data_IF_802165038998
#
_entry.id   IF_802165038998
#
_cell.length_a   1.000
_cell.length_b   1.000
_cell.length_c   1.000
_cell.angle_alpha   90.00
_cell.angle_beta   90.00
_cell.angle_gamma   90.00
#
_symmetry.space_group_name_H-M   'P 1'
#
loop_
_entity.id
_entity.type
_entity.pdbx_description
1 polymer ?
#
# COMPACT_ATOMS: atom_id res chain seq x y z
N UNK A 1 6.85 -8.18 18.52
CA UNK A 1 7.97 -7.68 17.33
C UNK A 1 6.61 -6.49 16.84
N UNK A 2 6.89 -5.14 16.75
CA UNK A 2 6.32 -3.84 16.43
C UNK A 2 5.28 -4.33 15.13
N UNK A 3 4.15 -2.92 15.15
CA UNK A 3 3.39 -3.70 13.96
C UNK A 3 4.01 -2.56 13.28
N UNK A 4 4.17 -2.50 11.60
CA UNK A 4 4.65 -1.97 10.74
C UNK A 4 3.70 -1.23 10.09
N UNK A 5 3.64 0.28 9.91
CA UNK A 5 2.89 1.01 9.53
C UNK A 5 3.11 1.91 8.34
N UNK A 6 2.68 1.57 7.08
CA UNK A 6 2.39 2.86 5.57
C UNK A 6 1.36 3.53 5.85
N UNK A 7 1.89 4.96 5.78
CA UNK A 7 0.81 5.67 5.51
C UNK A 7 0.69 6.26 4.03
N UNK A 8 -0.42 5.64 3.31
CA UNK A 8 -0.57 5.84 1.29
C UNK A 8 -1.44 6.99 1.13
N UNK A 9 -1.11 7.40 -0.21
CA UNK A 9 -1.78 8.87 -0.37
C UNK A 9 -1.16 10.00 0.20
N UNK A 10 0.09 10.08 -0.09
CA UNK A 10 1.03 11.58 0.66
C UNK A 10 1.19 12.27 -0.57
N UNK A 11 0.68 13.63 -0.52
CA UNK A 11 0.12 14.40 -1.36
C UNK A 11 1.00 15.94 -0.97
N UNK A 12 1.21 16.14 0.45
CA UNK A 12 1.67 17.26 1.32
C UNK A 12 3.18 16.98 1.99
N UNK A 13 4.03 17.80 1.84
CA UNK A 13 4.92 18.08 2.86
C UNK A 13 4.80 17.85 4.49
N UNK A 14 3.86 18.34 4.94
CA UNK A 14 3.54 18.63 6.07
C UNK A 14 2.60 17.09 6.56
N UNK A 15 2.15 16.39 5.80
CA UNK A 15 1.48 14.66 6.21
C UNK A 15 2.24 14.01 6.37
N UNK A 16 3.72 13.91 5.05
CA UNK A 16 4.70 13.14 5.30
C UNK A 16 5.67 13.40 6.82
N UNK A 17 5.79 14.17 6.92
CA UNK A 17 6.67 14.70 8.16
C UNK A 17 5.67 14.37 9.28
N UNK A 18 4.21 14.23 9.92
CA UNK A 18 3.54 14.47 10.99
C UNK A 18 3.99 12.66 10.87
N UNK A 19 3.33 12.14 9.30
CA UNK A 19 2.90 10.57 9.64
C UNK A 19 4.17 9.73 9.99
N UNK A 20 5.88 10.83 9.91
CA UNK A 20 6.83 9.76 10.01
C UNK A 20 6.88 9.98 11.84
N UNK A 21 7.22 11.17 12.19
CA UNK A 21 7.12 11.78 13.54
C UNK A 21 5.95 10.85 14.41
N UNK A 22 4.74 10.20 13.77
CA UNK A 22 3.56 9.79 13.97
C UNK A 22 4.03 7.95 14.52
N UNK A 23 5.04 7.78 13.51
CA UNK A 23 6.06 6.63 13.51
C UNK A 23 5.60 5.27 12.61
N UNK A 24 5.36 6.13 11.64
CA UNK A 24 4.92 5.61 9.99
C UNK A 24 6.63 5.16 9.35
N UNK A 25 6.40 3.99 8.94
CA UNK A 25 7.72 3.27 8.61
C UNK A 25 8.13 3.16 7.21
N UNK A 26 6.47 3.69 6.45
CA UNK A 26 6.67 3.89 4.92
C UNK A 26 5.55 5.05 4.42
N UNK A 27 5.83 5.54 3.75
CA UNK A 27 4.98 6.64 2.97
C UNK A 27 4.66 6.01 1.91
N UNK A 28 3.74 6.16 1.46
CA UNK A 28 3.17 5.90 -0.09
C UNK A 28 2.48 6.96 -1.25
N UNK A 29 3.29 6.65 -2.17
CA UNK A 29 3.05 8.43 -2.87
C UNK A 29 2.16 7.47 -4.29
N UNK A 30 0.73 8.37 -5.00
CA UNK A 30 0.15 7.58 -5.51
C UNK A 30 0.31 7.78 -7.38
N UNK A 31 0.91 7.64 -7.87
CA UNK A 31 1.24 8.18 -9.50
C UNK A 31 0.28 8.12 -10.82
N UNK A 32 -0.98 6.96 -9.96
CA UNK A 32 -1.88 7.18 -11.15
C UNK A 32 -2.61 8.50 -11.08
N UNK A 33 -2.66 8.48 -12.49
CA UNK A 33 -3.47 9.83 -12.71
C UNK A 33 -4.71 10.06 -12.51
N UNK A 34 -5.68 8.98 -12.67
CA UNK A 34 -7.38 8.99 -12.16
C UNK A 34 -7.66 9.05 -10.35
N UNK A 35 -6.14 9.07 -9.75
CA UNK A 35 -6.68 8.85 -8.40
C UNK A 35 -6.47 10.58 -7.77
N UNK A 36 -7.71 10.66 -6.92
CA UNK A 36 -7.84 12.27 -6.43
C UNK A 36 -6.22 12.63 -5.47
N UNK A 37 -5.59 11.26 -5.35
CA UNK A 37 -4.31 11.73 -4.63
C UNK A 37 -3.13 11.34 -5.34
N UNK A 38 -3.16 11.80 -6.69
CA UNK A 38 -2.06 12.01 -7.71
C UNK A 38 -1.26 12.61 -7.58
N UNK A 39 0.05 12.33 -7.41
CA UNK A 39 0.99 12.94 -7.11
C UNK A 39 2.30 12.83 -7.94
N UNK A 40 3.04 13.92 -8.54
CA UNK A 40 3.96 13.86 -9.57
C UNK A 40 5.50 13.55 -9.08
N UNK A 41 6.30 12.99 -9.79
CA UNK A 41 7.47 12.47 -9.19
C UNK A 41 8.26 13.59 -8.78
N UNK A 42 8.11 15.10 -9.54
CA UNK A 42 9.22 16.34 -9.19
C UNK A 42 8.51 16.52 -7.51
N UNK A 43 6.72 16.84 -7.49
CA UNK A 43 6.68 17.13 -6.17
C UNK A 43 7.25 15.88 -4.89
N UNK A 44 7.21 14.86 -5.35
CA UNK A 44 8.02 13.65 -3.97
C UNK A 44 9.35 13.91 -3.73
N UNK A 45 9.71 14.31 -4.64
CA UNK A 45 11.95 15.03 -5.01
C UNK A 45 11.16 15.49 -3.88
N UNK A 46 10.75 17.28 -4.05
CA UNK A 46 10.85 17.88 -3.36
C UNK A 46 10.37 17.61 -1.97
N UNK A 47 8.94 17.06 -1.28
CA UNK A 47 8.82 16.30 -0.11
C UNK A 47 10.20 15.64 0.54
N UNK A 48 10.76 14.43 0.00
CA UNK A 48 11.92 13.41 0.38
C UNK A 48 13.15 14.07 0.56
N UNK A 49 13.30 15.47 0.17
CA UNK A 49 14.61 15.96 0.05
C UNK A 49 14.43 16.89 1.38
N UNK A 50 13.54 17.51 1.53
CA UNK A 50 13.50 18.62 2.47
C UNK A 50 12.94 17.84 3.69
N UNK A 51 12.95 16.26 3.84
CA UNK A 51 12.85 15.60 5.41
C UNK A 51 13.54 14.57 5.27
N UNK A 52 14.64 15.07 4.24
CA UNK A 52 15.59 13.90 4.55
C UNK A 52 15.17 11.85 4.39
N UNK A 53 14.11 11.90 3.12
CA UNK A 53 13.51 10.53 3.51
C UNK A 53 14.00 9.26 2.73
N UNK A 54 14.79 8.28 3.92
CA UNK A 54 15.14 7.57 2.84
C UNK A 54 14.77 6.51 1.73
N UNK A 55 14.75 6.60 0.78
CA UNK A 55 14.47 5.45 0.04
C UNK A 55 13.71 4.54 0.30
N UNK A 56 14.43 3.65 1.36
CA UNK A 56 13.55 2.82 1.59
C UNK A 56 12.36 2.98 2.40
N UNK A 57 12.08 4.18 2.70
CA UNK A 57 10.59 4.39 3.39
C UNK A 57 9.90 5.12 2.53
N UNK A 58 10.16 5.30 1.19
CA UNK A 58 9.10 5.74 -0.23
C UNK A 58 8.68 4.60 -1.47
N UNK A 59 7.44 4.33 -1.25
CA UNK A 59 6.66 3.65 -1.74
C UNK A 59 5.71 4.32 -3.20
N UNK A 60 6.34 3.82 -4.52
CA UNK A 60 5.40 4.27 -5.59
C UNK A 60 4.94 3.52 -5.86
N UNK A 61 3.07 4.09 -5.30
CA UNK A 61 1.81 3.52 -6.33
C UNK A 61 1.33 3.04 -7.50
N UNK A 62 0.94 2.00 -8.30
CA UNK A 62 0.17 2.40 -9.67
C UNK A 62 -0.53 1.71 -9.43
N UNK A 63 -1.15 1.79 -11.13
CA UNK A 63 -2.37 0.87 -10.92
C UNK A 63 -2.35 0.51 -12.48
N UNK A 64 -1.92 -1.00 -13.08
CA UNK A 64 -1.96 -1.65 -14.60
C UNK A 64 -0.60 -0.75 -15.06
N UNK A 65 0.34 -0.42 -14.43
CA UNK A 65 1.61 -0.03 -15.69
C UNK A 65 1.66 -0.44 -16.81
N UNK A 66 2.02 0.74 -17.59
CA UNK A 66 3.26 0.25 -18.90
C UNK A 66 4.21 -0.28 -18.17
N UNK A 67 5.41 -0.38 -19.11
CA UNK A 67 6.80 -0.75 -18.94
C UNK A 67 7.77 0.79 -18.59
N UNK A 68 7.35 1.53 -19.43
CA UNK A 68 8.19 2.92 -19.45
C UNK A 68 7.61 3.67 -17.83
N UNK A 69 6.59 3.78 -17.42
CA UNK A 69 5.68 4.03 -16.07
C UNK A 69 6.71 3.33 -15.23
N UNK A 70 6.95 1.53 -15.06
CA UNK A 70 7.38 1.33 -14.06
C UNK A 70 9.13 1.93 -13.78
N UNK A 71 9.64 2.29 -15.15
CA UNK A 71 11.20 2.37 -15.36
C UNK A 71 11.66 3.47 -15.00
N UNK A 72 10.56 4.83 -15.03
CA UNK A 72 10.38 5.51 -14.61
C UNK A 72 10.24 5.85 -12.82
N UNK A 73 9.74 5.16 -12.45
CA UNK A 73 9.46 4.74 -10.69
C UNK A 73 10.94 4.12 -10.54
N UNK A 74 11.41 3.09 -10.97
CA UNK A 74 12.56 2.49 -10.79
C UNK A 74 13.97 3.46 -10.68
N UNK A 75 13.55 4.47 -11.78
CA UNK A 75 14.67 5.76 -12.04
C UNK A 75 15.11 6.80 -10.90
N UNK A 76 13.47 6.77 -10.42
CA UNK A 76 13.12 7.56 -9.54
C UNK A 76 13.81 6.97 -8.58
N UNK A 77 13.74 5.80 -8.18
CA UNK A 77 14.62 5.64 -6.77
C UNK A 77 13.60 5.35 -5.25
N UNK A 78 12.64 4.82 -5.20
CA UNK A 78 11.78 4.50 -4.52
C UNK A 78 12.35 2.82 -4.00
N UNK A 79 11.92 2.62 -2.97
CA UNK A 79 12.51 1.57 -1.86
C UNK A 79 11.64 0.40 -2.36
N UNK A 80 9.99 0.60 -2.48
CA UNK A 80 8.99 -0.51 -2.81
C UNK A 80 8.59 -0.22 -4.65
N UNK A 81 7.73 -0.37 -4.69
CA UNK A 81 6.51 -0.33 -6.00
C UNK A 81 5.63 -1.44 -5.67
N UNK A 82 4.49 -0.31 -5.41
CA UNK A 82 3.08 -0.87 -5.42
C UNK A 82 2.42 -1.26 -6.55
N UNK A 83 2.07 -2.33 -6.79
CA UNK A 83 0.78 -2.38 -8.17
C UNK A 83 -0.39 -2.69 -8.28
N UNK A 84 -1.63 -2.01 -8.26
CA UNK A 84 -2.79 -2.33 -8.11
C UNK A 84 -2.78 -3.22 -9.44
N UNK A 85 -3.96 -3.91 -9.43
CA UNK A 85 -4.26 -4.62 -10.37
C UNK A 85 -5.50 -5.62 -10.83
N UNK A 86 -6.60 -5.88 -11.26
CA UNK A 86 -7.70 -6.14 -11.43
C UNK A 86 -7.42 -7.97 -11.46
N UNK A 87 -8.10 -8.97 -10.86
CA UNK A 87 -8.12 -10.01 -10.48
C UNK A 87 -7.83 -10.77 -12.00
N UNK A 88 -8.28 -11.12 -12.91
CA UNK A 88 -8.02 -11.35 -14.46
C UNK A 88 -6.76 -10.88 -14.80
N UNK A 89 -6.24 -9.72 -14.48
CA UNK A 89 -5.08 -9.36 -15.34
C UNK A 89 -3.61 -10.40 -15.57
N UNK A 90 -3.51 -10.38 -17.63
CA UNK A 90 -2.60 -11.19 -17.63
C UNK A 90 -1.27 -11.54 -16.48
N UNK A 91 -1.26 -12.75 -16.27
CA UNK A 91 0.14 -12.82 -15.73
C UNK A 91 1.13 -12.88 -16.41
N UNK A 92 1.14 -12.91 -17.57
CA UNK A 92 2.87 -12.60 -18.31
C UNK A 92 2.83 -11.16 -18.20
N UNK A 93 2.21 -10.29 -18.35
CA UNK A 93 2.38 -8.87 -17.98
C UNK A 93 3.21 -8.41 -16.44
N UNK A 94 2.27 -9.43 -15.34
CA UNK A 94 2.76 -9.53 -13.80
C UNK A 94 3.88 -10.39 -14.02
N UNK A 95 4.57 -11.20 -15.00
CA UNK A 95 6.06 -11.37 -14.67
C UNK A 95 6.67 -10.41 -15.68
N UNK A 96 6.46 -9.60 -16.33
CA UNK A 96 7.54 -8.90 -17.15
C UNK A 96 7.60 -7.36 -15.73
N UNK A 97 6.43 -7.23 -15.19
CA UNK A 97 6.79 -6.55 -14.13
C UNK A 97 7.95 -6.63 -12.74
N UNK A 98 7.72 -8.66 -12.41
CA UNK A 98 8.53 -8.68 -11.81
C UNK A 98 10.02 -8.85 -12.31
N UNK A 99 10.39 -9.11 -13.46
CA UNK A 99 11.46 -8.96 -13.98
C UNK A 99 12.31 -7.92 -14.10
N UNK A 100 11.15 -6.83 -14.32
CA UNK A 100 12.03 -5.62 -14.16
C UNK A 100 12.25 -4.59 -12.66
N UNK A 101 11.27 -5.41 -11.85
CA UNK A 101 11.43 -4.47 -10.91
C UNK A 101 12.18 -5.22 -9.43
N UNK A 102 12.35 -6.63 -10.17
CA UNK A 102 12.51 -7.20 -8.47
C UNK A 102 11.71 -7.91 -7.88
N UNK A 103 11.33 -8.81 -7.96
CA UNK A 103 10.51 -9.69 -6.81
C UNK A 103 10.51 -8.89 -4.95
N UNK A 104 11.88 -8.68 -4.61
CA UNK A 104 12.06 -7.98 -3.28
C UNK A 104 11.44 -6.94 -3.45
N UNK A 105 11.01 -5.90 -4.34
CA UNK A 105 11.12 -4.42 -4.58
C UNK A 105 9.24 -4.40 -4.76
N UNK A 106 9.14 -5.18 -5.41
CA UNK A 106 7.58 -5.70 -6.01
C UNK A 106 6.78 -5.93 -4.92
N UNK A 107 5.98 -4.80 -4.99
CA UNK A 107 4.51 -4.75 -3.98
C UNK A 107 3.03 -5.67 -4.48
N UNK A 108 2.57 -6.79 -4.98
CA UNK A 108 1.81 -7.21 -5.54
C UNK A 108 -0.01 -6.70 -5.19
N UNK A 109 -0.76 -5.86 -5.30
CA UNK A 109 -2.16 -5.58 -4.57
C UNK A 109 -3.24 -5.80 -5.55
N UNK A 110 -3.46 -7.23 -5.53
CA UNK A 110 -4.73 -7.86 -6.55
C UNK A 110 -5.80 -7.21 -5.94
N UNK A 111 -6.77 -7.21 -7.00
CA UNK A 111 -8.16 -6.18 -6.67
C UNK A 111 -8.48 -8.12 -6.37
N UNK A 112 -9.23 -8.59 -5.31
CA UNK A 112 -9.61 -9.95 -5.50
C UNK A 112 -11.34 -9.99 -4.63
N UNK A 113 -12.18 -10.72 -5.77
CA UNK A 113 -12.99 -10.58 -5.68
C UNK A 113 -13.31 -11.41 -4.17
N UNK A 114 -14.34 -11.02 -2.86
CA UNK A 114 -14.79 -11.63 -1.96
C UNK A 114 -14.99 -13.28 -2.27
N UNK A 115 -15.63 -14.10 -3.35
CA UNK A 115 -15.89 -15.45 -3.41
C UNK A 115 -14.16 -16.53 -4.35
N UNK A 116 -13.63 -15.21 -4.84
CA UNK A 116 -12.27 -15.59 -5.32
C UNK A 116 -11.49 -15.92 -4.06
N UNK A 117 -9.97 -16.95 -4.32
CA UNK A 117 -9.23 -17.75 -3.80
C UNK A 117 -7.91 -16.80 -3.84
N UNK A 118 -7.22 -16.80 -3.19
CA UNK A 118 -5.54 -16.16 -3.52
C UNK A 118 -4.89 -16.90 -4.71
N UNK A 119 -4.56 -15.65 -5.96
CA UNK A 119 -4.32 -16.45 -7.06
C UNK A 119 -2.80 -17.35 -6.34
N UNK A 120 -2.70 -18.19 -6.77
CA UNK A 120 -1.30 -18.80 -6.41
C UNK A 120 -0.07 -19.09 -7.68
N UNK A 121 -0.42 -18.58 -8.30
CA UNK A 121 0.58 -17.92 -10.27
C UNK A 121 1.08 -17.12 -9.50
N UNK A 122 0.68 -15.67 -9.08
CA UNK A 122 1.82 -14.82 -8.40
C UNK A 122 2.55 -14.79 -7.38
N UNK A 123 2.55 -15.84 -6.54
CA UNK A 123 3.46 -16.17 -5.67
C UNK A 123 4.90 -15.97 -5.85
N UNK A 124 4.97 -16.65 -6.61
CA UNK A 124 7.04 -16.79 -6.88
C UNK A 124 7.11 -15.22 -7.81
N UNK A 125 6.28 -14.08 -8.05
CA UNK A 125 6.21 -13.09 -8.71
C UNK A 125 6.54 -11.93 -7.67
N UNK A 126 6.63 -11.64 -6.63
CA UNK A 126 7.12 -11.12 -5.90
C UNK A 126 7.04 -11.34 -4.09
N UNK A 127 7.68 -10.80 -3.32
CA UNK A 127 8.01 -11.03 -1.96
C UNK A 127 6.94 -10.24 -0.49
N UNK A 128 5.80 -9.58 -0.93
CA UNK A 128 5.13 -8.86 -0.42
C UNK A 128 3.70 -8.67 -1.17
N UNK A 129 2.83 -8.85 -0.36
CA UNK A 129 1.43 -8.72 -1.26
C UNK A 129 0.18 -7.71 0.03
N UNK A 130 0.00 -7.23 -0.91
CA UNK A 130 -1.24 -6.36 -0.13
C UNK A 130 -2.82 -6.63 -0.28
N UNK A 131 -3.36 -6.92 0.15
CA UNK A 131 -4.64 -7.31 0.38
C UNK A 131 -5.54 -6.09 0.68
N UNK A 132 -6.27 -5.27 0.10
CA UNK A 132 -7.06 -4.02 -0.20
C UNK A 132 -8.83 -4.50 -0.24
N UNK A 133 -9.78 -3.75 0.32
CA UNK A 133 -10.76 -3.83 -0.11
C UNK A 133 -11.77 -3.91 -1.08
N UNK A 134 -12.35 -4.70 -1.40
CA UNK A 134 -12.66 -5.30 -2.65
C UNK A 134 -14.30 -4.54 -3.26
N UNK A 135 -13.60 -3.23 -4.45
CA UNK A 135 -14.79 -2.81 -4.89
C UNK A 135 -15.25 -2.89 -6.05
N UNK A 136 -16.24 -3.23 -7.22
CA UNK A 136 -16.25 -3.50 -8.38
C UNK A 136 -15.38 -2.60 -9.36
N UNK A 137 -15.91 -1.41 -9.00
CA UNK A 137 -15.35 0.15 -9.77
C UNK A 137 -13.74 0.98 -9.59
N UNK A 138 -13.72 0.70 -7.99
CA UNK A 138 -12.31 1.53 -7.89
C UNK A 138 -11.13 0.60 -7.19
N UNK A 139 -9.73 1.25 -7.62
CA UNK A 139 -8.88 0.29 -7.01
C UNK A 139 -8.79 1.61 -5.57
N UNK A 140 -9.10 0.67 -4.53
CA UNK A 140 -8.65 0.93 -3.05
C UNK A 140 -9.39 2.18 -2.76
N UNK A 141 -9.01 2.73 -1.63
CA UNK A 141 -9.62 3.77 -1.00
C UNK A 141 -11.44 4.30 -0.98
N UNK A 142 -11.80 3.37 -1.33
CA UNK A 142 -13.08 3.07 -0.58
C UNK A 142 -13.87 3.04 0.78
N UNK A 143 -13.33 2.95 1.97
CA UNK A 143 -13.43 2.90 3.34
C UNK A 143 -13.85 1.58 3.82
N UNK A 144 -14.31 0.93 2.35
CA UNK A 144 -14.67 -0.73 3.16
C UNK A 144 -13.55 -1.26 3.56
N UNK A 145 -14.11 -2.64 4.51
CA UNK A 145 -13.23 -3.20 4.96
C UNK A 145 -13.04 -4.50 4.01
N UNK A 146 -11.52 -5.13 4.02
CA UNK A 146 -10.94 -6.25 3.03
C UNK A 146 -11.44 -7.31 3.51
N UNK A 147 -11.46 -8.37 3.28
CA UNK A 147 -10.98 -9.66 3.37
C UNK A 147 -10.02 -10.22 4.87
N UNK A 148 -10.97 -9.70 5.54
CA UNK A 148 -9.93 -10.21 7.16
C UNK A 148 -9.36 -11.46 7.36
N UNK A 149 -10.47 -12.76 6.97
CA UNK A 149 -10.94 -14.00 6.92
C UNK A 149 -9.67 -14.50 6.22
N UNK A 150 -9.85 -14.12 4.46
CA UNK A 150 -9.33 -14.25 3.46
C UNK A 150 -7.08 -13.79 4.13
N UNK A 151 -6.96 -12.68 4.60
CA UNK A 151 -6.25 -12.24 4.95
C UNK A 151 -5.49 -13.09 6.07
N UNK A 152 -6.30 -13.66 7.22
CA UNK A 152 -5.37 -14.76 7.89
C UNK A 152 -4.83 -16.21 7.44
N UNK A 153 -6.05 -16.12 6.80
CA UNK A 153 -5.78 -17.73 5.83
C UNK A 153 -4.35 -17.82 5.09
N UNK A 154 -4.50 -16.35 4.32
CA UNK A 154 -3.46 -16.53 3.00
C UNK A 154 -1.72 -16.42 3.56
N UNK A 155 -1.45 -15.43 4.77
CA UNK A 155 -0.69 -15.37 5.52
C UNK A 155 -0.28 -16.12 6.20
N UNK A 156 -0.64 -17.06 7.13
CA UNK A 156 -0.25 -18.50 7.45
C UNK A 156 0.07 -19.59 6.49
N UNK A 157 -0.82 -19.92 5.31
CA UNK A 157 -0.43 -20.80 4.08
C UNK A 157 0.57 -20.13 3.42
N UNK A 158 1.06 -18.99 3.50
CA UNK A 158 2.36 -18.61 2.60
C UNK A 158 2.78 -17.83 3.39
N UNK A 159 3.43 -18.19 4.66
CA UNK A 159 4.57 -17.66 5.77
C UNK A 159 5.83 -17.70 5.37
N UNK A 160 6.16 -17.70 4.39
CA UNK A 160 7.05 -17.56 3.47
C UNK A 160 7.42 -15.47 2.88
N UNK A 161 6.08 -15.17 2.76
CA UNK A 161 5.92 -14.20 2.18
C UNK A 161 5.61 -13.03 3.09
N UNK A 162 5.63 -11.63 2.89
CA UNK A 162 5.09 -10.61 3.51
C UNK A 162 3.91 -10.34 3.31
N UNK A 163 2.88 -9.92 4.26
CA UNK A 163 1.56 -9.61 3.90
C UNK A 163 1.57 -8.62 4.42
N UNK A 164 0.50 -7.53 3.80
CA UNK A 164 -0.10 -6.04 3.76
C UNK A 164 -1.59 -6.38 4.18
N UNK A 165 -1.89 -5.83 5.17
CA UNK A 165 -3.41 -5.36 5.30
C UNK A 165 -3.48 -3.97 5.01
N UNK A 166 -4.71 -4.15 3.95
CA UNK A 166 -5.26 -2.85 3.62
C UNK A 166 -6.44 -3.01 3.48
N UNK A 167 -7.45 -2.11 2.72
CA UNK A 167 -8.65 -1.40 2.79
C UNK A 167 -9.69 -1.00 4.44
N UNK A 168 -10.02 0.10 4.18
CA UNK A 168 -10.82 0.60 5.51
C UNK A 168 -10.59 0.68 6.97
N UNK A 169 -9.35 0.69 6.51
CA UNK A 169 -8.51 0.93 8.26
C UNK A 169 -8.89 2.51 8.37
N UNK A 170 -8.58 2.65 9.75
CA UNK A 170 -9.18 3.70 10.62
C UNK A 170 -8.99 3.81 12.03
N UNK A 171 -8.49 4.16 12.59
CA UNK A 171 -8.68 4.63 14.08
C UNK A 171 -9.44 3.77 15.18
N UNK A 172 -10.91 3.91 14.26
CA UNK A 172 -11.95 3.15 15.19
C UNK A 172 -11.52 1.46 14.63
N UNK A 173 -11.07 0.71 14.43
CA UNK A 173 -11.22 -0.36 13.64
C UNK A 173 -9.29 -1.23 13.91
N UNK A 174 -8.80 -0.32 13.37
CA UNK A 174 -6.93 -0.87 13.75
C UNK A 174 -6.52 -1.96 15.02
N UNK A 175 -7.15 -1.62 16.13
CA UNK A 175 -7.11 -2.89 17.04
C UNK A 175 -7.79 -4.00 16.65
N UNK A 176 -8.82 -4.19 16.42
CA UNK A 176 -9.57 -5.25 16.01
C UNK A 176 -9.22 -5.77 14.81
N UNK A 177 -8.47 -5.06 13.68
CA UNK A 177 -7.88 -5.57 12.33
C UNK A 177 -6.96 -6.04 12.98
N UNK A 178 -6.01 -5.84 13.82
CA UNK A 178 -4.79 -6.57 14.37
C UNK A 178 -4.80 -7.99 14.74
N UNK A 179 -5.99 -7.31 15.90
CA UNK A 179 -6.48 -8.65 17.09
C UNK A 179 -6.75 -9.84 15.91
N UNK A 180 -7.75 -9.51 15.03
CA UNK A 180 -8.57 -10.34 14.30
C UNK A 180 -7.53 -11.42 12.96
N UNK A 181 -6.59 -10.19 12.77
CA UNK A 181 -5.75 -10.83 11.69
C UNK A 181 -4.73 -11.35 11.83
N UNK A 182 -3.97 -11.15 12.92
CA UNK A 182 -2.45 -11.35 13.39
C UNK A 182 -1.33 -10.50 12.61
N UNK A 183 -2.10 -9.19 11.80
CA UNK A 183 -1.34 -8.72 10.78
C UNK A 183 -0.63 -7.82 11.19
N UNK A 184 1.21 -8.13 10.95
CA UNK A 184 2.28 -7.54 11.08
C UNK A 184 2.85 -6.14 10.22
N UNK A 185 2.04 -6.09 9.59
CA UNK A 185 2.24 -4.90 8.72
C UNK A 185 0.68 -4.53 7.89
N UNK A 186 0.36 -3.20 8.11
CA UNK A 186 -1.06 -2.48 7.98
C UNK A 186 -0.61 -1.20 6.65
N UNK A 187 -1.67 -0.71 5.72
CA UNK A 187 -1.60 0.18 5.05
C UNK A 187 -2.90 0.70 5.47
N UNK A 188 -2.70 1.85 5.75
CA UNK A 188 -3.63 3.09 6.10
C UNK A 188 -3.96 4.10 4.73
N UNK A 189 -4.91 4.76 4.65
CA UNK A 189 -5.06 6.04 3.44
C UNK A 189 -6.27 7.20 3.92
N UNK A 190 -7.47 6.64 3.31
CA UNK A 190 -8.58 7.34 3.30
C UNK A 190 -9.32 7.71 5.08
N UNK A 191 -8.79 6.40 5.95
CA UNK A 191 -9.29 6.20 6.97
C UNK A 191 -8.54 7.70 8.05
N UNK A 192 -7.62 8.26 7.47
CA UNK A 192 -6.60 9.07 7.96
C UNK A 192 -7.02 10.39 7.51
N UNK A 193 -7.99 10.71 6.63
CA UNK A 193 -7.60 11.86 5.91
C UNK A 193 -8.72 12.84 6.78
N UNK A 194 -9.02 13.69 6.05
CA UNK A 194 -10.02 14.98 6.28
C UNK A 194 -10.58 15.06 4.98
N UNK A 195 -9.78 15.03 3.90
CA UNK A 195 -10.49 14.73 2.59
C UNK A 195 -9.25 14.25 1.38
N UNK A 196 -9.89 13.62 0.35
CA UNK A 196 -8.50 12.80 -0.66
C UNK A 196 -7.40 13.74 -0.97
N UNK A 197 -6.26 12.78 -0.36
CA UNK A 197 -4.81 13.56 -0.39
C UNK A 197 -4.70 14.59 1.05
N UNK A 198 -5.42 14.73 1.92
CA UNK A 198 -4.97 15.85 2.38
C UNK A 198 -5.50 15.00 4.23
N UNK A 199 -4.38 14.48 5.17
CA UNK A 199 -4.13 13.84 6.20
C UNK A 199 -5.23 14.32 6.87
N UNK A 200 -5.74 13.92 8.39
CA UNK A 200 -6.36 14.25 9.44
C UNK A 200 -4.97 14.21 10.28
N UNK A 201 -4.33 15.24 10.86
CA UNK A 201 -3.51 14.80 11.96
C UNK A 201 -4.02 14.17 12.80
N UNK A 202 -5.17 14.42 13.93
CA UNK A 202 -5.85 14.33 14.75
C UNK A 202 -5.71 12.88 14.58
N UNK A 203 -6.39 12.01 13.46
CA UNK A 203 -7.12 10.58 12.97
C UNK A 203 -5.58 9.90 12.80
N UNK A 204 -4.59 10.62 12.64
CA UNK A 204 -3.15 10.09 12.66
C UNK A 204 -3.09 9.59 13.97
N UNK A 205 -2.88 10.44 15.09
CA UNK A 205 -2.67 10.35 16.24
C UNK A 205 -3.19 9.33 16.61
N UNK A 206 -4.48 9.40 16.17
CA UNK A 206 -5.76 8.44 17.17
C UNK A 206 -5.23 6.88 16.66
N UNK A 207 -5.32 6.65 15.81
CA UNK A 207 -4.60 5.54 14.27
C UNK A 207 -2.97 5.01 15.26
N UNK A 208 -2.45 5.45 15.62
CA UNK A 208 -1.37 4.75 16.09
C UNK A 208 -1.36 4.52 17.42
N UNK A 209 -2.14 5.26 17.89
CA UNK A 209 -2.63 4.94 19.76
C UNK A 209 -3.61 3.89 20.21
N UNK A 210 -3.83 3.37 18.97
CA UNK A 210 -5.15 1.97 19.04
C UNK A 210 -4.58 1.22 18.30
N UNK A 211 -2.98 1.30 17.84
CA UNK A 211 -2.32 -0.19 17.52
C UNK A 211 -2.08 -1.04 19.13
N UNK A 212 -2.12 -2.41 19.00
CA UNK A 212 -2.36 -3.04 20.32
C UNK A 212 -0.63 -3.10 20.60
#
# INVERSE_FOLDING_TARGET
MSLSVKVCGITQKVDADFALQSGASRLGFILYEKSPRNIKLHEISNISKSLDIEPCNMVGVQVEPGIDALQEMINFGFGSIQLHFSYDFPVDILKEWSDVVGPDKLWLAPKLPPELGFPKSILPLAETFLIDAYTEDKFGGTGERSNWDGFYRWQREYNSKKWILAGGLSPNNIELAVNTTDARFVDVNSGVEKSPGVKDHAKITEFFTNIP
#
